data_IF_094792369472
#
_entry.id   IF_094792369472
#
_cell.length_a   1.000
_cell.length_b   1.000
_cell.length_c   1.000
_cell.angle_alpha   90.00
_cell.angle_beta   90.00
_cell.angle_gamma   90.00
#
_symmetry.space_group_name_H-M   'P 1'
#
loop_
_entity.id
_entity.type
_entity.pdbx_description
1 polymer ?
#
# COMPACT_ATOMS: atom_id res chain seq x y z
N UNK A 1 10.11 -18.88 16.22
CA UNK A 1 10.35 -17.70 16.28
C UNK A 1 9.30 -16.86 15.10
N UNK A 2 8.37 -16.20 15.58
CA UNK A 2 7.54 -15.19 14.56
C UNK A 2 8.01 -14.10 14.44
N UNK A 3 8.61 -13.45 12.80
CA UNK A 3 8.94 -12.09 12.46
C UNK A 3 8.24 -11.35 11.81
N UNK A 4 7.97 -9.88 12.18
CA UNK A 4 6.91 -9.67 11.72
C UNK A 4 7.52 -8.41 11.05
N UNK A 5 7.56 -7.98 9.82
CA UNK A 5 7.93 -6.78 8.90
C UNK A 5 6.99 -5.62 8.57
N UNK A 6 7.43 -4.62 9.42
CA UNK A 6 6.14 -3.67 8.89
C UNK A 6 6.70 -2.94 7.35
N UNK A 7 5.38 -2.69 6.61
CA UNK A 7 5.91 -1.75 5.73
C UNK A 7 4.99 -0.60 4.99
N UNK A 8 5.32 0.15 4.19
CA UNK A 8 4.30 1.53 3.32
C UNK A 8 2.78 0.81 2.97
N UNK A 9 1.88 1.62 3.71
CA UNK A 9 0.51 1.08 3.37
C UNK A 9 0.19 1.05 1.45
N UNK A 10 1.36 1.52 0.88
CA UNK A 10 0.81 1.80 -0.57
C UNK A 10 1.52 0.34 -1.19
N UNK A 11 2.03 -0.59 -0.27
CA UNK A 11 3.16 -1.76 -0.86
C UNK A 11 2.13 -3.01 -0.96
N UNK A 12 2.33 -3.57 -2.21
CA UNK A 12 1.75 -4.59 -2.57
C UNK A 12 2.09 -6.12 -2.36
N UNK A 13 1.93 -7.02 -2.88
CA UNK A 13 2.58 -8.44 -2.60
C UNK A 13 3.61 -8.45 -3.03
N UNK A 14 4.13 -8.14 -4.17
CA UNK A 14 5.50 -7.25 -4.81
C UNK A 14 6.43 -6.78 -3.94
N UNK A 15 6.41 -5.41 -3.13
CA UNK A 15 7.20 -5.41 -2.19
C UNK A 15 7.38 -6.14 -0.94
N UNK A 16 6.42 -6.49 -0.63
CA UNK A 16 6.20 -7.69 1.10
C UNK A 16 7.41 -9.07 0.09
N UNK A 17 7.10 -9.48 -1.19
CA UNK A 17 8.24 -10.55 -1.54
C UNK A 17 9.02 -10.59 -1.11
N UNK A 18 9.89 -9.24 -2.00
CA UNK A 18 11.35 -8.60 -1.67
C UNK A 18 11.95 -8.49 -0.34
N UNK A 19 10.68 -8.10 0.55
CA UNK A 19 11.08 -8.06 1.79
C UNK A 19 11.29 -9.47 2.55
N UNK A 20 10.43 -10.40 2.20
CA UNK A 20 10.56 -11.61 2.86
C UNK A 20 11.87 -12.43 2.42
N UNK A 21 12.08 -12.27 1.07
CA UNK A 21 13.14 -12.61 0.10
C UNK A 21 14.43 -12.38 1.11
N UNK A 22 14.92 -11.14 1.17
CA UNK A 22 15.62 -10.31 1.59
C UNK A 22 15.93 -10.48 3.39
N UNK A 23 15.11 -10.72 3.49
CA UNK A 23 14.54 -11.17 5.42
C UNK A 23 15.16 -12.92 5.67
N UNK A 24 14.90 -13.83 4.30
CA UNK A 24 15.14 -14.75 4.54
C UNK A 24 16.59 -15.02 4.24
N UNK A 25 17.38 -14.06 3.38
CA UNK A 25 19.05 -14.20 2.53
C UNK A 25 19.97 -13.64 4.03
N UNK A 26 19.39 -12.67 4.13
CA UNK A 26 19.90 -11.42 5.45
C UNK A 26 20.64 -12.75 6.68
N UNK A 27 20.53 -13.43 6.57
CA UNK A 27 21.55 -14.96 7.25
C UNK A 27 21.29 -14.67 9.14
N UNK A 28 20.29 -13.65 9.63
CA UNK A 28 19.93 -12.84 10.52
C UNK A 28 19.36 -14.07 11.72
N UNK A 29 18.56 -15.23 10.72
CA UNK A 29 17.80 -16.63 11.39
C UNK A 29 18.52 -17.68 11.52
N UNK A 30 19.06 -18.81 12.78
CA UNK A 30 19.59 -19.62 12.31
C UNK A 30 18.13 -20.73 12.64
N UNK A 31 17.71 -21.01 11.38
CA UNK A 31 16.09 -21.57 11.23
C UNK A 31 16.38 -22.28 9.85
N UNK A 32 16.43 -23.21 9.17
CA UNK A 32 15.67 -23.52 7.58
C UNK A 32 15.20 -22.23 6.75
N UNK A 33 15.74 -22.18 5.81
CA UNK A 33 14.86 -20.39 4.99
C UNK A 33 13.66 -21.01 4.56
N UNK A 34 12.82 -22.32 4.79
CA UNK A 34 11.35 -22.81 3.97
C UNK A 34 10.52 -22.65 5.60
N UNK A 35 11.27 -22.35 6.82
CA UNK A 35 10.18 -22.30 8.02
C UNK A 35 10.43 -21.20 8.26
N UNK A 36 11.72 -19.97 7.82
CA UNK A 36 11.87 -18.75 8.39
C UNK A 36 10.70 -18.49 7.34
N UNK A 37 10.38 -18.49 6.09
CA UNK A 37 9.80 -18.20 5.04
C UNK A 37 8.60 -17.93 5.51
N UNK A 38 7.76 -18.70 6.28
CA UNK A 38 6.41 -19.36 6.33
C UNK A 38 6.58 -18.19 7.57
N UNK A 39 6.96 -18.26 8.39
CA UNK A 39 7.07 -17.36 9.92
C UNK A 39 7.52 -16.05 9.56
N UNK A 40 7.34 -15.17 8.44
CA UNK A 40 7.68 -13.74 8.32
C UNK A 40 6.18 -13.57 8.08
N UNK A 41 5.52 -12.45 9.11
CA UNK A 41 4.27 -12.13 8.55
C UNK A 41 4.41 -10.43 8.29
N UNK A 42 3.51 -10.20 7.70
CA UNK A 42 3.34 -8.36 7.32
C UNK A 42 2.37 -7.52 8.40
N UNK A 43 2.83 -6.03 8.58
CA UNK A 43 1.68 -5.39 8.93
C UNK A 43 2.13 -3.77 8.33
N UNK A 44 1.14 -3.33 7.67
CA UNK A 44 1.11 -1.60 7.28
C UNK A 44 1.81 -0.64 8.46
N UNK A 45 2.80 0.04 8.30
CA UNK A 45 3.32 1.26 9.07
C UNK A 45 2.18 2.05 9.80
N UNK A 46 1.22 2.21 8.77
CA UNK A 46 -0.20 2.51 9.54
C UNK A 46 -0.58 1.45 10.48
N UNK A 47 -1.05 0.38 9.99
CA UNK A 47 -1.57 -0.59 11.68
C UNK A 47 -1.03 -0.68 12.60
N UNK A 48 0.27 -0.64 12.28
CA UNK A 48 1.34 -0.63 13.53
C UNK A 48 1.64 0.51 14.51
N UNK A 49 1.55 1.59 13.58
CA UNK A 49 1.03 2.64 14.70
C UNK A 49 -0.27 2.95 14.87
N UNK A 50 -1.21 1.91 14.79
CA UNK A 50 -2.29 2.73 15.76
C UNK A 50 -2.05 1.75 16.86
N UNK A 51 -1.45 0.19 16.91
CA UNK A 51 -1.31 -0.45 18.25
C UNK A 51 -0.28 0.40 19.24
N UNK A 52 0.88 0.79 18.44
CA UNK A 52 1.75 1.68 19.31
C UNK A 52 0.69 3.05 20.22
N UNK A 53 -0.13 3.80 19.37
CA UNK A 53 -0.75 4.43 19.72
C UNK A 53 -1.84 4.14 21.12
N UNK A 54 -2.64 3.22 20.31
CA UNK A 54 -3.60 2.37 21.58
C UNK A 54 -3.03 2.63 23.22
N UNK A 55 -1.72 1.80 22.66
CA UNK A 55 -1.00 1.62 24.21
C UNK A 55 -0.34 2.98 24.91
N UNK A 56 0.16 3.61 24.03
CA UNK A 56 1.13 4.88 24.45
C UNK A 56 0.17 5.56 24.63
N UNK A 57 -1.07 6.25 24.25
CA UNK A 57 -2.00 7.29 24.47
C UNK A 57 -3.18 7.35 25.16
N UNK A 58 -3.88 7.94 25.67
CA UNK A 58 -5.02 7.67 25.90
C UNK A 58 -6.66 7.25 24.91
N UNK A 59 -5.87 7.28 24.13
CA UNK A 59 -6.67 6.95 22.67
C UNK A 59 -7.96 5.52 22.88
N UNK A 60 -7.39 4.79 23.56
CA UNK A 60 -8.18 3.53 23.86
C UNK A 60 -9.28 4.13 25.39
N UNK A 61 -8.88 5.04 25.78
CA UNK A 61 -9.97 5.69 27.22
C UNK A 61 -11.33 6.68 26.19
N UNK A 62 -10.79 7.27 24.81
CA UNK A 62 -11.38 8.26 23.84
C UNK A 62 -12.59 7.49 22.86
N UNK A 63 -12.11 6.44 22.43
CA UNK A 63 -13.17 5.77 21.10
C UNK A 63 -13.99 4.96 21.76
N UNK A 64 -15.06 5.08 21.25
CA UNK A 64 -16.54 4.69 20.96
C UNK A 64 -16.75 3.54 19.95
N UNK A 65 -17.73 2.67 19.98
CA UNK A 65 -18.10 2.23 18.53
C UNK A 65 -18.53 2.86 18.06
N UNK A 66 -18.46 3.02 16.35
CA UNK A 66 -18.73 4.13 15.73
C UNK A 66 -18.31 5.17 15.58
N UNK A 67 -17.11 5.16 16.39
CA UNK A 67 -16.00 6.63 16.05
C UNK A 67 -15.13 6.31 15.20
N UNK A 68 -14.75 7.36 14.57
CA UNK A 68 -13.37 7.49 13.27
C UNK A 68 -12.13 7.89 13.52
N UNK A 69 -11.36 7.91 13.27
CA UNK A 69 -10.07 8.22 13.69
C UNK A 69 -8.77 8.10 12.22
N UNK A 70 -8.38 9.35 11.64
CA UNK A 70 -7.54 8.77 11.11
C UNK A 70 -6.15 8.77 11.81
N UNK A 71 -5.15 7.57 10.87
CA UNK A 71 -3.24 7.83 11.40
C UNK A 71 -2.74 8.45 10.20
N UNK A 72 -2.05 9.08 10.73
CA UNK A 72 -1.06 9.94 9.59
C UNK A 72 0.37 9.41 9.71
N UNK A 73 1.04 8.38 9.31
CA UNK A 73 2.03 8.31 9.41
C UNK A 73 3.09 9.14 8.35
N UNK A 74 3.55 10.07 9.05
CA UNK A 74 4.61 10.83 8.23
C UNK A 74 5.88 10.36 8.31
N UNK A 75 6.50 9.65 7.47
CA UNK A 75 8.19 8.99 7.12
C UNK A 75 9.24 10.00 7.29
N UNK A 76 9.90 8.97 6.33
CA UNK A 76 11.17 9.57 5.72
C UNK A 76 10.83 10.00 4.29
N UNK A 77 10.21 9.33 3.22
CA UNK A 77 9.90 9.12 1.98
C UNK A 77 8.27 9.47 1.75
N UNK A 78 7.74 8.98 2.33
CA UNK A 78 6.02 8.22 2.02
C UNK A 78 5.28 9.01 3.25
N UNK A 79 4.33 9.49 2.86
CA UNK A 79 3.04 10.12 4.20
C UNK A 79 1.88 9.55 4.21
N UNK A 80 1.52 8.22 4.56
CA UNK A 80 0.23 7.09 4.66
C UNK A 80 -0.32 7.75 5.83
N UNK A 81 -1.40 8.00 4.71
CA UNK A 81 -2.94 8.57 5.72
C UNK A 81 -3.80 6.84 5.74
N UNK A 82 -4.70 6.43 6.64
CA UNK A 82 -5.98 5.88 6.93
C UNK A 82 -6.37 6.13 7.92
N UNK A 83 -7.72 5.56 7.39
CA UNK A 83 -9.19 6.15 8.23
C UNK A 83 -9.68 4.72 8.71
N UNK A 84 -9.94 4.98 10.14
CA UNK A 84 -10.46 3.72 10.85
C UNK A 84 -11.83 4.22 11.28
N UNK A 85 -12.80 3.15 11.54
CA UNK A 85 -13.95 3.17 12.33
C UNK A 85 -13.81 2.11 13.52
N UNK A 86 -14.19 2.60 14.80
CA UNK A 86 -14.01 1.31 15.85
C UNK A 86 -15.47 0.50 15.61
N UNK A 87 -15.02 -0.92 15.44
CA UNK A 87 -16.24 -1.77 15.83
C UNK A 87 -17.05 -2.36 16.42
N UNK A 88 -15.92 -2.44 17.91
CA UNK A 88 -16.01 -3.14 18.91
C UNK A 88 -14.75 -1.77 19.87
N UNK A 89 -15.34 -1.69 21.16
CA UNK A 89 -14.11 -0.93 22.37
C UNK A 89 -13.87 -2.20 23.13
N UNK A 90 -14.43 -2.62 23.42
CA UNK A 90 -14.30 -3.91 24.45
C UNK A 90 -15.03 -5.14 24.19
N UNK A 91 -14.31 -6.30 25.26
CA UNK A 91 -12.92 -6.61 26.02
C UNK A 91 -11.82 -6.35 25.01
N UNK A 92 -11.76 -6.54 23.31
CA UNK A 92 -11.04 -6.13 22.66
C UNK A 92 -11.53 -5.16 21.71
N UNK A 93 -10.57 -4.29 21.39
CA UNK A 93 -10.50 -2.91 20.14
C UNK A 93 -10.45 -3.85 18.79
N UNK A 94 -11.68 -3.13 18.14
CA UNK A 94 -11.73 -3.67 17.01
C UNK A 94 -12.22 -2.63 15.90
N UNK A 95 -11.21 -2.54 14.85
CA UNK A 95 -11.38 -1.48 13.42
C UNK A 95 -11.50 -2.19 11.99
N UNK A 96 -12.38 -0.86 11.72
CA UNK A 96 -12.28 -1.34 10.42
C UNK A 96 -11.53 0.33 9.61
N UNK A 97 -10.84 0.21 8.44
CA UNK A 97 -10.79 0.82 7.32
C UNK A 97 -12.00 1.09 6.85
N UNK A 98 -12.38 2.64 6.68
CA UNK A 98 -13.61 2.85 5.93
C UNK A 98 -13.21 3.10 4.66
N UNK A 99 -12.15 3.96 4.26
CA UNK A 99 -11.95 3.49 2.95
C UNK A 99 -10.09 3.39 2.50
N UNK A 100 -10.00 3.26 1.63
CA UNK A 100 -8.44 3.16 1.05
C UNK A 100 -7.67 3.97 1.52
N UNK A 101 -6.37 3.45 1.30
CA UNK A 101 -5.59 4.69 2.62
C UNK A 101 -4.90 5.78 1.00
N UNK A 102 -4.50 6.47 1.58
CA UNK A 102 -4.22 7.69 0.61
C UNK A 102 -2.70 7.79 1.29
N UNK A 103 -1.79 7.70 0.26
CA UNK A 103 -0.32 7.91 0.23
C UNK A 103 0.23 9.15 -0.32
N UNK A 104 1.34 9.64 0.04
CA UNK A 104 2.10 10.58 -0.95
C UNK A 104 3.60 10.56 -0.88
N UNK A 105 4.46 11.07 -1.77
CA UNK A 105 5.85 11.25 -1.68
C UNK A 105 6.30 12.23 -1.18
N UNK A 106 5.77 12.88 -0.17
CA UNK A 106 5.87 14.02 0.43
C UNK A 106 6.74 13.98 2.08
N UNK A 107 7.69 13.12 2.28
CA UNK A 107 8.19 12.71 3.79
C UNK A 107 9.62 13.49 3.83
N UNK A 108 9.69 13.13 5.17
CA UNK A 108 10.97 14.45 5.62
C UNK A 108 12.41 14.58 4.37
N UNK A 109 12.52 13.47 3.90
CA UNK A 109 13.60 13.56 3.10
C UNK A 109 13.60 14.82 1.88
N UNK A 110 12.02 14.72 1.11
CA UNK A 110 11.66 16.23 0.33
C UNK A 110 12.15 17.17 0.86
N UNK A 111 12.14 17.55 2.18
CA UNK A 111 12.32 18.79 2.51
C UNK A 111 14.01 18.89 2.94
N UNK A 112 14.68 18.10 2.88
CA UNK A 112 16.19 18.17 2.45
C UNK A 112 16.48 18.51 1.24
N UNK A 113 15.74 17.48 0.11
CA UNK A 113 16.29 18.16 -1.73
C UNK A 113 15.60 19.32 -1.68
N UNK A 114 14.46 20.24 -0.94
CA UNK A 114 14.10 21.24 -1.31
C UNK A 114 15.31 22.41 -0.93
N UNK A 115 15.86 21.94 0.05
CA UNK A 115 17.13 22.52 0.97
C UNK A 115 18.18 22.66 0.43
N UNK A 116 18.54 21.47 -0.14
CA UNK A 116 19.94 21.09 -0.94
C UNK A 116 19.38 22.21 -2.37
N UNK A 117 18.53 22.06 -2.74
CA UNK A 117 18.84 22.79 -4.16
C UNK A 117 18.42 24.32 -4.40
N UNK A 118 17.96 24.51 -2.82
CA UNK A 118 18.51 26.45 -2.71
C UNK A 118 19.82 26.58 -2.22
N UNK A 119 20.57 25.85 -1.36
CA UNK A 119 21.50 26.02 -0.95
C UNK A 119 22.54 25.90 -1.69
N UNK A 120 22.67 24.82 -2.57
CA UNK A 120 23.32 24.76 -4.18
C UNK A 120 23.12 25.62 -5.07
N UNK A 121 21.81 26.55 -5.22
CA UNK A 121 21.82 27.77 -5.90
C UNK A 121 22.30 28.74 -5.57
N UNK A 122 22.23 28.94 -4.01
CA UNK A 122 22.93 30.05 -3.27
C UNK A 122 24.76 30.19 -3.28
N UNK A 123 25.15 28.88 -2.89
CA UNK A 123 26.82 28.94 -3.32
C UNK A 123 27.01 28.85 -4.66
N UNK A 124 26.47 28.92 -5.90
CA UNK A 124 26.32 28.52 -7.21
C UNK A 124 26.44 30.50 -7.56
N UNK A 125 25.92 31.45 -6.96
CA UNK A 125 25.92 32.93 -6.51
C UNK A 125 27.55 33.51 -6.36
N UNK A 126 27.97 32.46 -5.17
CA UNK A 126 29.48 33.42 -4.66
C UNK A 126 30.89 33.22 -5.47
N UNK A 127 30.52 32.64 -6.79
CA UNK A 127 31.66 32.64 -7.18
C UNK A 127 32.93 31.70 -7.01
N UNK A 128 32.34 30.51 -6.53
CA UNK A 128 32.67 29.32 -6.09
C UNK A 128 33.24 28.19 -7.02
N UNK A 129 34.35 27.77 -7.14
CA UNK A 129 34.45 26.49 -8.20
C UNK A 129 33.32 25.29 -7.65
N UNK A 130 33.09 24.51 -8.88
CA UNK A 130 32.31 23.39 -8.46
C UNK A 130 32.19 22.09 -7.70
N UNK A 131 33.48 21.99 -6.89
CA UNK A 131 34.02 21.65 -5.67
C UNK A 131 33.84 21.65 -4.39
N UNK A 132 33.63 22.85 -4.50
CA UNK A 132 33.34 24.19 -3.44
C UNK A 132 31.71 23.99 -3.32
N UNK A 133 31.05 23.71 -4.40
CA UNK A 133 29.53 24.00 -4.35
C UNK A 133 29.52 22.65 -3.68
N UNK A 134 29.60 22.00 -4.43
CA UNK A 134 29.21 20.57 -3.44
C UNK A 134 29.53 20.21 -2.30
N UNK A 135 30.70 20.34 -2.29
CA UNK A 135 31.29 20.27 -0.23
C UNK A 135 30.61 21.05 0.36
N UNK A 136 30.23 22.30 0.09
CA UNK A 136 29.29 23.53 1.05
C UNK A 136 28.08 22.88 1.10
N UNK A 137 27.28 22.44 -0.07
CA UNK A 137 25.89 22.24 -0.10
C UNK A 137 26.04 21.08 0.98
N UNK A 138 26.97 20.13 0.88
CA UNK A 138 26.95 18.47 1.40
C UNK A 138 27.11 18.73 3.56
N UNK A 139 27.90 19.76 3.10
CA UNK A 139 27.67 20.14 4.86
C UNK A 139 26.96 20.80 5.49
N UNK A 140 26.25 21.57 4.50
CA UNK A 140 25.09 22.65 4.75
C UNK A 140 24.12 21.50 4.82
N UNK A 141 23.81 20.35 4.42
CA UNK A 141 22.38 19.63 4.32
C UNK A 141 23.08 18.77 5.11
N UNK A 142 24.04 18.36 6.05
CA UNK A 142 24.41 17.63 6.97
C UNK A 142 24.11 17.89 8.66
N UNK A 143 24.16 19.59 8.37
CA UNK A 143 24.39 20.59 9.63
C UNK A 143 22.31 21.37 9.22
N UNK A 144 21.95 21.61 8.36
CA UNK A 144 20.38 21.41 8.41
C UNK A 144 19.33 20.14 8.31
N UNK A 145 19.79 18.85 8.99
CA UNK A 145 19.43 18.05 9.65
C UNK A 145 18.77 18.02 10.77
N UNK A 146 19.80 18.60 11.91
CA UNK A 146 19.80 19.39 12.91
C UNK A 146 18.74 20.27 13.31
N UNK A 147 18.89 21.20 12.21
CA UNK A 147 17.90 22.46 12.01
C UNK A 147 16.28 21.86 12.08
N UNK A 148 16.66 20.79 10.88
CA UNK A 148 14.66 20.37 10.35
C UNK A 148 14.27 19.95 11.67
N UNK A 149 15.03 19.03 12.13
CA UNK A 149 14.13 18.87 12.91
C UNK A 149 13.61 19.09 14.04
N UNK A 150 14.20 20.58 14.67
CA UNK A 150 13.89 21.29 15.78
C UNK A 150 12.93 22.81 15.30
N UNK A 151 12.69 22.57 13.70
CA UNK A 151 12.24 23.72 13.11
C UNK A 151 10.24 23.74 13.89
N UNK A 152 10.46 25.27 13.94
CA UNK A 152 9.35 25.79 14.40
C UNK A 152 9.28 26.91 13.59
N UNK A 153 8.09 27.30 12.76
CA UNK A 153 7.93 28.82 12.40
C UNK A 153 6.60 28.92 13.32
N UNK A 154 6.86 30.31 13.89
CA UNK A 154 5.44 31.25 13.88
C UNK A 154 5.68 32.74 13.29
N UNK A 155 4.35 33.08 12.60
CA UNK A 155 4.18 34.46 12.01
C UNK A 155 5.27 35.57 12.78
N UNK A 156 5.07 35.56 13.93
CA UNK A 156 5.71 36.79 14.80
C UNK A 156 7.52 36.36 14.22
N UNK A 157 7.83 35.33 14.11
CA UNK A 157 9.58 35.48 14.07
C UNK A 157 9.66 35.31 12.38
N UNK A 158 8.75 36.45 11.61
CA UNK A 158 9.30 36.10 9.60
C UNK A 158 10.13 36.34 9.42
N UNK A 159 11.42 36.95 10.62
CA UNK A 159 12.67 37.43 10.25
C UNK A 159 13.58 36.98 10.57
N UNK A 160 12.69 35.97 11.43
CA UNK A 160 14.36 35.04 12.55
C UNK A 160 15.08 34.34 11.34
N UNK A 161 16.62 34.75 11.80
CA UNK A 161 17.87 34.12 10.85
C UNK A 161 18.04 32.53 11.60
N UNK A 162 18.50 31.56 10.96
CA UNK A 162 18.57 30.64 11.07
C UNK A 162 20.05 30.70 10.36
N UNK A 163 21.32 30.08 11.38
CA UNK A 163 22.74 29.39 11.12
C UNK A 163 22.67 28.57 10.55
N UNK A 164 22.91 27.94 9.04
CA UNK A 164 23.89 26.81 8.51
C UNK A 164 25.04 26.83 8.47
N UNK A 165 25.85 25.79 9.13
CA UNK A 165 27.27 25.72 9.01
C UNK A 165 27.23 25.08 7.59
N UNK A 166 28.07 25.66 6.59
CA UNK A 166 28.63 25.04 5.50
C UNK A 166 30.12 24.99 5.01
N UNK A 167 31.27 25.42 5.71
CA UNK A 167 32.27 25.67 5.67
C UNK A 167 33.04 25.42 6.92
N UNK A 168 34.73 25.41 6.92
CA UNK A 168 34.93 25.88 8.06
C UNK A 168 35.31 27.07 8.42
N UNK A 169 35.27 27.57 10.05
CA UNK A 169 35.11 28.83 10.97
C UNK A 169 35.96 29.77 10.26
N UNK A 170 36.87 29.27 9.27
CA UNK A 170 37.85 30.81 8.65
C UNK A 170 37.20 30.85 7.45
N UNK A 171 36.35 30.53 6.60
CA UNK A 171 36.01 30.69 5.23
C UNK A 171 35.03 31.50 5.06
N UNK A 172 35.20 32.49 4.27
CA UNK A 172 34.13 33.54 4.35
C UNK A 172 34.12 33.87 2.78
N UNK A 173 32.95 34.09 1.95
CA UNK A 173 33.12 34.19 0.63
C UNK A 173 31.50 35.48 0.11
N UNK A 174 31.74 35.72 -0.86
CA UNK A 174 30.44 36.47 -1.25
C UNK A 174 30.87 38.12 -0.76
N UNK A 175 29.71 39.41 -1.18
CA UNK A 175 30.47 40.58 -1.06
C UNK A 175 29.13 40.55 1.11
N UNK A 176 30.00 41.52 1.72
CA UNK A 176 29.10 41.53 3.17
C UNK A 176 27.86 42.02 3.16
N UNK A 177 27.03 42.50 2.17
CA UNK A 177 25.73 42.81 1.88
C UNK A 177 25.00 41.74 1.01
N UNK A 178 25.81 40.82 0.75
CA UNK A 178 25.19 39.75 0.06
C UNK A 178 23.81 38.96 0.93
N UNK A 179 22.83 38.47 1.09
CA UNK A 179 21.73 37.92 1.38
C UNK A 179 22.39 36.66 2.00
N UNK A 180 22.96 35.65 1.03
CA UNK A 180 23.48 34.52 0.90
C UNK A 180 24.96 34.01 1.54
N UNK A 181 25.85 35.50 1.63
CA UNK A 181 27.24 35.40 1.81
C UNK A 181 27.59 34.40 2.85
N UNK A 182 28.97 33.58 3.23
CA UNK A 182 29.29 32.38 3.79
C UNK A 182 30.05 33.72 4.58
N UNK A 183 29.70 33.62 6.32
CA UNK A 183 29.93 34.57 6.93
C UNK A 183 30.89 33.45 8.31
N UNK A 184 32.47 32.76 8.43
CA UNK A 184 32.85 32.34 9.11
C UNK A 184 32.49 31.21 9.51
N UNK A 185 32.28 30.50 8.03
CA UNK A 185 32.02 29.30 7.55
C UNK A 185 30.22 28.94 7.63
N UNK A 186 29.38 30.10 7.93
CA UNK A 186 28.02 29.65 8.16
C UNK A 186 27.58 30.54 6.85
N UNK A 187 26.08 30.08 6.29
CA UNK A 187 25.12 30.99 5.92
C UNK A 187 23.86 31.91 6.88
N UNK A 188 23.45 32.74 6.32
CA UNK A 188 22.26 32.77 6.78
C UNK A 188 20.91 33.03 6.08
N UNK A 189 20.13 32.01 6.52
CA UNK A 189 19.02 31.51 5.85
C UNK A 189 17.91 32.46 6.66
N UNK A 190 16.70 33.03 5.89
CA UNK A 190 15.64 33.62 6.61
C UNK A 190 14.93 32.52 6.90
N UNK A 191 13.59 31.99 7.88
CA UNK A 191 13.12 31.33 8.50
C UNK A 191 11.64 31.23 7.58
N UNK A 192 11.53 32.23 6.57
CA UNK A 192 10.72 31.96 6.21
C UNK A 192 11.23 31.27 4.65
N UNK A 193 12.01 30.72 3.88
CA UNK A 193 13.18 29.98 3.00
C UNK A 193 12.79 28.78 3.41
N UNK A 194 13.41 28.43 5.04
CA UNK A 194 13.20 27.29 5.47
C UNK A 194 11.90 26.65 5.37
N UNK A 195 10.80 28.24 5.61
CA UNK A 195 9.64 27.15 5.70
C UNK A 195 8.91 27.14 4.35
N UNK A 196 9.86 27.31 3.30
CA UNK A 196 9.32 27.35 2.08
C UNK A 196 9.41 26.04 1.68
N UNK A 197 11.04 25.38 2.21
CA UNK A 197 11.07 24.08 2.02
C UNK A 197 10.31 22.93 2.34
N UNK A 198 9.58 23.06 3.44
CA UNK A 198 8.66 22.40 4.23
C UNK A 198 7.56 22.49 3.52
N UNK A 199 6.77 23.66 3.44
CA UNK A 199 5.64 23.85 2.72
C UNK A 199 5.43 22.82 1.20
N UNK A 200 6.22 22.56 0.60
CA UNK A 200 6.57 21.81 -0.33
C UNK A 200 6.37 20.66 0.16
N UNK A 201 6.47 19.73 1.11
CA UNK A 201 5.78 18.44 1.63
C UNK A 201 4.51 19.12 2.32
N UNK A 202 4.32 19.89 3.22
CA UNK A 202 2.85 19.75 4.02
C UNK A 202 1.69 19.81 2.93
N UNK A 203 1.74 20.80 2.09
CA UNK A 203 0.99 21.07 0.93
C UNK A 203 0.14 19.54 0.74
N UNK A 204 1.12 19.30 -0.13
CA UNK A 204 0.56 17.87 -1.04
C UNK A 204 -0.04 16.82 0.50
N UNK A 205 0.87 16.81 1.95
CA UNK A 205 0.39 16.06 3.07
C UNK A 205 -1.18 16.35 2.97
N UNK A 206 -0.99 18.07 3.46
CA UNK A 206 -2.78 18.18 4.53
C UNK A 206 -3.55 18.17 2.75
N UNK A 207 -3.27 18.34 1.32
CA UNK A 207 -4.28 18.19 0.60
C UNK A 207 -5.03 16.49 0.46
N UNK A 208 -4.02 15.90 0.65
CA UNK A 208 -4.17 14.19 0.48
C UNK A 208 -4.98 13.83 2.46
N UNK A 209 -5.09 14.23 2.83
CA UNK A 209 -5.51 13.90 4.35
C UNK A 209 -7.24 14.77 4.15
N UNK A 210 -7.22 16.01 3.39
CA UNK A 210 -8.11 16.67 3.30
C UNK A 210 -9.41 15.48 2.21
N UNK A 211 -8.60 15.43 1.22
CA UNK A 211 -9.95 14.69 0.46
C UNK A 211 -9.68 13.28 0.99
N UNK A 212 -9.11 13.01 2.28
CA UNK A 212 -9.54 11.55 3.04
C UNK A 212 -10.59 11.51 3.84
N UNK A 213 -10.88 13.13 4.09
CA UNK A 213 -11.56 12.96 5.50
C UNK A 213 -12.96 13.66 4.64
N UNK A 214 -12.96 13.74 3.84
CA UNK A 214 -14.05 14.33 2.76
C UNK A 214 -15.26 13.64 3.31
N UNK A 215 -16.27 14.62 3.53
CA UNK A 215 -17.64 14.20 3.60
C UNK A 215 -17.86 13.33 5.15
N UNK A 216 -16.77 12.85 6.17
CA UNK A 216 -17.20 12.33 7.16
C UNK A 216 -16.48 13.06 8.33
N UNK A 217 -17.36 12.47 9.23
CA UNK A 217 -16.73 13.43 10.74
C UNK A 217 -15.89 12.23 10.95
N UNK A 218 -14.76 13.22 11.52
CA UNK A 218 -13.39 12.46 12.31
C UNK A 218 -13.15 12.50 13.60
N UNK A 219 -12.95 12.48 14.91
CA UNK A 219 -12.78 12.80 16.17
C UNK A 219 -11.24 13.19 16.02
N UNK A 220 -10.22 12.76 15.79
CA UNK A 220 -9.04 12.66 15.95
C UNK A 220 -7.82 12.39 14.81
N UNK A 221 -7.37 12.59 14.87
CA UNK A 221 -5.79 12.76 13.88
C UNK A 221 -4.72 11.74 14.66
N UNK A 222 -4.36 10.75 14.38
CA UNK A 222 -2.87 10.19 15.22
C UNK A 222 -1.86 10.64 13.84
N UNK A 223 -1.11 11.46 14.27
CA UNK A 223 0.35 11.72 13.66
C UNK A 223 1.47 11.06 14.68
N UNK A 224 2.28 10.69 13.73
CA UNK A 224 3.21 9.26 14.11
C UNK A 224 3.80 9.53 12.61
N UNK A 225 5.38 8.65 13.16
CA UNK A 225 6.48 8.78 12.04
C UNK A 225 7.30 9.89 12.03
N UNK A 226 8.84 9.70 11.73
CA UNK A 226 9.98 10.43 12.23
C UNK A 226 9.53 11.82 11.54
N UNK A 227 8.94 12.14 10.51
CA UNK A 227 8.63 13.37 10.31
C UNK A 227 7.03 13.81 10.86
N UNK A 228 6.30 13.11 11.39
CA UNK A 228 5.96 13.61 12.37
C UNK A 228 5.65 14.29 13.78
N UNK A 229 6.96 13.74 14.01
CA UNK A 229 7.88 14.72 15.49
C UNK A 229 7.98 15.98 14.89
N UNK A 230 8.01 16.27 13.72
CA UNK A 230 8.67 18.02 13.30
C UNK A 230 7.57 18.62 14.02
N UNK A 231 8.17 19.90 14.39
CA UNK A 231 7.13 20.97 15.53
C UNK A 231 6.21 21.82 14.31
N UNK A 232 7.08 21.97 13.38
CA UNK A 232 6.52 22.71 12.18
C UNK A 232 5.09 22.43 11.14
N UNK A 233 5.40 20.54 11.30
CA UNK A 233 3.95 19.60 11.07
C UNK A 233 3.06 19.78 11.67
N UNK A 234 3.31 19.38 12.92
CA UNK A 234 2.37 19.29 14.41
C UNK A 234 1.59 20.72 14.43
N UNK A 235 2.39 21.75 14.35
CA UNK A 235 1.87 23.17 14.07
C UNK A 235 0.76 23.30 13.22
N UNK A 236 1.13 22.99 12.00
CA UNK A 236 0.38 22.98 10.96
C UNK A 236 -0.92 22.29 10.99
N UNK A 237 -0.83 21.18 11.32
CA UNK A 237 -2.25 20.00 11.44
C UNK A 237 -2.77 20.56 12.85
N UNK A 238 -2.20 20.89 13.77
CA UNK A 238 -3.14 21.43 15.05
C UNK A 238 -3.70 22.63 14.67
N UNK A 239 -3.42 23.37 13.99
CA UNK A 239 -3.70 24.84 13.34
C UNK A 239 -5.24 24.76 12.16
N UNK A 240 -4.73 23.70 11.46
CA UNK A 240 -6.20 23.20 10.36
C UNK A 240 -7.22 22.74 11.16
N UNK A 241 -6.75 21.60 11.69
CA UNK A 241 -8.00 20.52 11.95
C UNK A 241 -8.62 20.76 13.46
N UNK A 242 -7.79 20.81 14.38
CA UNK A 242 -8.37 21.52 15.39
C UNK A 242 -9.71 22.60 15.68
N UNK A 243 -9.17 24.19 14.60
CA UNK A 243 -10.69 24.49 14.11
C UNK A 243 -12.09 23.80 13.75
N UNK A 244 -11.66 22.71 13.30
CA UNK A 244 -12.67 21.46 12.21
C UNK A 244 -13.55 20.48 13.68
N UNK A 245 -12.83 20.88 15.05
CA UNK A 245 -12.67 20.04 16.09
C UNK A 245 -12.34 18.56 15.90
N UNK A 246 -11.41 18.46 15.11
CA UNK A 246 -10.58 16.86 14.75
C UNK A 246 -9.31 17.65 16.03
N UNK A 247 -9.31 16.43 16.89
CA UNK A 247 -7.90 16.73 17.91
C UNK A 247 -6.91 15.79 17.11
N UNK A 248 -5.62 16.50 17.38
CA UNK A 248 -4.58 16.04 17.37
C UNK A 248 -3.76 15.12 18.23
N UNK A 249 -3.74 14.03 18.10
CA UNK A 249 -3.24 12.86 19.02
C UNK A 249 -1.59 12.47 18.28
N UNK A 250 -0.70 13.03 19.70
CA UNK A 250 0.44 12.67 19.60
C UNK A 250 0.83 11.71 20.33
N UNK A 251 1.49 10.39 19.85
CA UNK A 251 2.18 9.53 20.58
C UNK A 251 3.45 10.16 21.94
N UNK A 252 2.80 9.67 23.27
CA UNK A 252 3.29 10.45 24.73
C UNK A 252 5.31 10.24 24.05
N UNK A 253 6.31 9.00 23.33
CA UNK A 253 6.73 9.23 23.13
C UNK A 253 6.97 9.15 21.89
N UNK A 254 8.68 9.44 21.96
CA UNK A 254 9.37 9.49 20.42
C UNK A 254 8.60 8.47 19.63
N UNK A 255 8.09 8.89 18.26
CA UNK A 255 7.27 7.63 17.46
C UNK A 255 8.08 7.15 16.14
N UNK A 256 9.60 7.28 16.78
CA UNK A 256 10.80 6.91 15.75
C UNK A 256 10.58 4.96 15.69
N UNK A 257 9.69 4.40 16.80
CA UNK A 257 9.73 3.42 17.14
C UNK A 257 8.41 3.09 16.84
N UNK A 258 7.51 3.61 16.87
CA UNK A 258 6.03 3.28 16.96
C UNK A 258 5.52 1.66 15.83
N UNK A 259 6.30 1.82 14.93
CA UNK A 259 6.47 0.76 13.97
C UNK A 259 6.41 -0.37 14.28
N UNK A 260 7.86 -0.39 14.90
CA UNK A 260 8.64 -1.98 15.06
C UNK A 260 7.44 -2.26 16.49
N UNK A 261 7.65 -1.36 17.82
CA UNK A 261 6.91 -1.61 19.02
C UNK A 261 5.64 -2.12 18.58
N UNK A 262 4.68 -1.90 17.82
CA UNK A 262 3.41 -1.00 17.19
C UNK A 262 3.08 -2.71 16.83
N UNK A 263 4.07 -3.31 15.86
CA UNK A 263 4.31 -4.61 14.92
C UNK A 263 4.25 -5.91 16.37
N UNK A 264 5.06 -5.57 17.34
CA UNK A 264 4.15 -7.04 18.37
C UNK A 264 3.47 -6.55 18.59
N UNK A 265 2.88 -5.33 19.50
CA UNK A 265 1.58 -5.72 19.57
C UNK A 265 0.62 -6.19 18.71
N UNK A 266 0.50 -5.52 17.45
CA UNK A 266 -0.26 -5.99 16.37
C UNK A 266 -0.16 -7.86 16.51
N UNK A 267 1.11 -8.56 16.28
CA UNK A 267 1.21 -9.81 16.63
C UNK A 267 0.13 -10.67 17.45
N UNK A 268 -0.55 -9.70 18.40
CA UNK A 268 -1.27 -10.29 20.07
C UNK A 268 -2.44 -10.04 19.61
N UNK A 269 -3.06 -8.68 19.35
CA UNK A 269 -3.95 -7.66 19.56
C UNK A 269 -5.27 -8.25 17.51
N UNK A 270 -4.32 -7.86 16.58
CA UNK A 270 -4.97 -7.96 15.48
C UNK A 270 -5.95 -7.21 15.26
N UNK A 271 -5.88 -5.56 16.24
CA UNK A 271 -7.40 -4.94 16.23
C UNK A 271 -7.83 -4.51 14.40
N UNK A 272 -7.55 -4.99 13.47
CA UNK A 272 -8.09 -4.45 11.92
C UNK A 272 -8.74 -5.97 11.80
N UNK A 273 -10.28 -5.95 11.46
CA UNK A 273 -10.85 -6.90 11.57
C UNK A 273 -11.12 -6.71 9.85
N UNK A 274 -10.99 -5.87 8.80
CA UNK A 274 -11.50 -5.16 7.44
C UNK A 274 -10.94 -4.20 6.67
N UNK A 275 -10.20 -4.47 5.99
CA UNK A 275 -9.53 -3.35 5.25
C UNK A 275 -10.40 -2.80 3.70
N UNK A 276 -10.29 -2.15 3.01
CA UNK A 276 -10.50 -1.36 1.65
C UNK A 276 -9.48 -1.70 0.76
N UNK A 277 -10.03 -2.64 -0.05
CA UNK A 277 -8.82 -2.71 -1.32
C UNK A 277 -8.74 -1.84 -2.25
N UNK A 278 -7.43 -1.97 -2.07
CA UNK A 278 -6.98 -0.68 -3.22
C UNK A 278 -7.31 -1.22 -5.08
N UNK A 279 -7.67 -2.44 -5.55
CA UNK A 279 -8.14 -2.83 -6.50
C UNK A 279 -9.38 -3.61 -6.55
N UNK A 280 -10.02 -4.32 -7.72
CA UNK A 280 -10.63 -5.23 -7.96
C UNK A 280 -9.64 -6.34 -8.17
N UNK A 281 -10.42 -7.66 -7.39
CA UNK A 281 -9.09 -8.47 -7.71
C UNK A 281 -10.02 -9.51 -8.54
N UNK A 282 -9.17 -10.50 -9.61
CA UNK A 282 -10.16 -11.56 -10.59
C UNK A 282 -9.11 -12.01 -11.71
N UNK A 283 -10.12 -13.00 -12.66
CA UNK A 283 -9.29 -13.57 -13.72
C UNK A 283 -9.87 -13.19 -14.75
N UNK A 284 -8.89 -13.00 -15.89
CA UNK A 284 -9.52 -13.05 -17.54
C UNK A 284 -9.51 -14.07 -17.81
N UNK A 285 -11.10 -14.63 -18.74
CA UNK A 285 -11.63 -15.97 -18.89
C UNK A 285 -12.55 -15.71 -20.30
N UNK A 286 -12.48 -16.62 -21.26
CA UNK A 286 -13.63 -17.01 -21.92
C UNK A 286 -14.65 -16.60 -21.10
N UNK A 287 -15.72 -16.43 -22.00
CA UNK A 287 -17.21 -16.15 -21.52
C UNK A 287 -18.33 -16.98 -22.58
N UNK A 288 -19.13 -17.71 -22.46
CA UNK A 288 -19.96 -18.02 -23.08
C UNK A 288 -20.85 -16.95 -24.01
N UNK A 289 -20.99 -17.37 -25.04
CA UNK A 289 -21.76 -15.85 -25.87
C UNK A 289 -22.63 -16.49 -26.87
N UNK A 290 -23.49 -16.11 -27.57
CA UNK A 290 -24.62 -16.21 -28.23
C UNK A 290 -23.80 -14.97 -29.74
N UNK A 291 -23.33 -15.04 -30.68
CA UNK A 291 -22.76 -14.24 -31.47
C UNK A 291 -23.84 -13.81 -32.35
N UNK A 292 -24.91 -14.44 -32.29
CA UNK A 292 -25.50 -13.49 -33.53
C UNK A 292 -26.75 -13.44 -32.69
N UNK A 293 -27.21 -13.00 -31.62
CA UNK A 293 -27.54 -12.34 -30.46
C UNK A 293 -26.75 -10.95 -29.78
N UNK A 294 -25.74 -11.26 -29.57
CA UNK A 294 -25.08 -9.82 -28.61
C UNK A 294 -24.08 -9.03 -29.58
N UNK A 295 -23.88 -8.01 -29.66
CA UNK A 295 -22.64 -7.35 -29.96
C UNK A 295 -21.32 -7.82 -29.21
N UNK A 296 -20.83 -8.19 -29.55
CA UNK A 296 -19.57 -8.65 -29.11
C UNK A 296 -18.17 -7.66 -29.62
N UNK A 297 -18.97 -6.36 -29.80
CA UNK A 297 -18.09 -5.04 -29.93
C UNK A 297 -17.17 -5.19 -31.26
N UNK A 298 -17.16 -6.22 -31.86
CA UNK A 298 -15.68 -6.64 -33.02
C UNK A 298 -15.30 -7.76 -32.77
N UNK A 299 -15.39 -8.52 -31.45
CA UNK A 299 -14.38 -9.53 -30.93
C UNK A 299 -14.58 -10.76 -31.64
N UNK A 300 -13.76 -11.53 -31.75
CA UNK A 300 -13.29 -12.95 -32.18
C UNK A 300 -14.32 -13.86 -30.92
N UNK A 301 -15.42 -14.82 -31.49
CA UNK A 301 -15.38 -15.69 -30.70
C UNK A 301 -14.61 -17.08 -31.29
N UNK A 302 -14.45 -17.91 -30.47
CA UNK A 302 -14.32 -19.33 -30.86
C UNK A 302 -15.36 -20.21 -30.10
N UNK A 303 -14.98 -21.63 -30.20
CA UNK A 303 -15.79 -22.59 -29.86
C UNK A 303 -15.43 -23.58 -29.35
N UNK A 304 -16.06 -23.36 -27.87
CA UNK A 304 -15.34 -24.12 -26.66
C UNK A 304 -15.80 -25.36 -27.20
N UNK A 305 -15.46 -26.29 -26.31
CA UNK A 305 -15.90 -27.92 -25.52
C UNK A 305 -17.38 -28.16 -26.12
N UNK A 306 -17.75 -29.01 -26.42
CA UNK A 306 -19.27 -29.21 -26.63
C UNK A 306 -19.75 -28.19 -27.98
N UNK A 307 -19.42 -27.98 -28.59
CA UNK A 307 -19.31 -26.68 -29.54
C UNK A 307 -20.11 -25.59 -28.90
N UNK A 308 -19.95 -25.36 -27.81
CA UNK A 308 -20.32 -23.98 -27.16
C UNK A 308 -19.52 -22.27 -27.88
N UNK A 309 -20.20 -21.92 -28.54
CA UNK A 309 -19.46 -20.64 -28.35
C UNK A 309 -19.08 -19.32 -27.64
N UNK A 310 -17.59 -19.03 -27.57
CA UNK A 310 -17.22 -18.79 -26.28
C UNK A 310 -16.34 -17.57 -26.82
N UNK A 311 -16.50 -16.16 -26.52
CA UNK A 311 -15.58 -15.25 -26.09
C UNK A 311 -14.56 -15.00 -25.50
N UNK A 312 -13.12 -14.39 -25.80
CA UNK A 312 -12.33 -14.40 -24.78
C UNK A 312 -11.85 -12.98 -24.16
N UNK A 313 -11.02 -12.70 -23.01
CA UNK A 313 -10.97 -11.30 -22.74
C UNK A 313 -12.18 -10.72 -21.64
N UNK A 314 -13.16 -11.63 -21.60
CA UNK A 314 -14.08 -11.04 -20.57
C UNK A 314 -13.32 -11.44 -18.93
N UNK A 315 -14.01 -9.92 -18.10
CA UNK A 315 -13.48 -9.45 -17.08
C UNK A 315 -14.53 -10.34 -16.10
N UNK A 316 -13.92 -11.03 -15.06
CA UNK A 316 -14.51 -11.49 -14.48
C UNK A 316 -13.81 -11.32 -12.73
N UNK A 317 -14.83 -10.14 -11.83
CA UNK A 317 -13.52 -10.47 -10.70
C UNK A 317 -14.65 -11.08 -9.78
N UNK A 318 -13.60 -11.61 -8.51
CA UNK A 318 -13.84 -12.60 -7.47
C UNK A 318 -13.87 -11.50 -6.21
N UNK A 319 -13.09 -10.29 -6.29
CA UNK A 319 -13.15 -9.66 -5.42
C UNK A 319 -13.44 -7.87 -5.91
N UNK A 320 -14.51 -7.41 -5.42
CA UNK A 320 -14.81 -6.16 -6.37
C UNK A 320 -14.50 -5.23 -5.13
N UNK A 321 -13.38 -4.03 -5.99
CA UNK A 321 -13.25 -2.80 -4.84
C UNK A 321 -14.79 -2.14 -4.89
N UNK A 322 -15.20 -2.22 -3.80
CA UNK A 322 -16.08 -1.03 -3.71
C UNK A 322 -15.90 0.35 -2.85
N UNK A 323 -16.42 1.56 -3.29
CA UNK A 323 -15.86 2.54 -2.16
C UNK A 323 -16.65 2.26 -0.57
N UNK A 324 -15.90 2.90 -0.08
CA UNK A 324 -15.94 2.31 1.19
C UNK A 324 -16.37 1.63 2.11
N UNK A 325 -16.43 -0.04 1.42
CA UNK A 325 -17.33 -1.01 1.52
C UNK A 325 -15.73 -2.27 2.02
N UNK A 326 -15.38 -1.83 3.15
CA UNK A 326 -14.10 -2.86 3.64
C UNK A 326 -14.04 -4.28 3.09
N UNK A 327 -13.06 -4.94 2.93
CA UNK A 327 -12.82 -6.76 2.45
C UNK A 327 -12.80 -7.23 4.30
N UNK A 328 -13.93 -8.38 4.60
CA UNK A 328 -12.86 -8.96 5.86
C UNK A 328 -12.18 -9.92 5.70
N UNK A 329 -11.47 -9.64 6.80
CA UNK A 329 -9.88 -10.64 6.27
C UNK A 329 -10.20 -11.87 6.97
N UNK A 330 -11.04 -12.21 7.53
CA UNK A 330 -11.26 -14.24 8.12
C UNK A 330 -12.18 -14.55 6.79
N UNK A 331 -12.75 -13.45 5.82
CA UNK A 331 -13.90 -13.69 4.96
C UNK A 331 -12.77 -14.45 3.49
N UNK A 332 -13.11 -15.55 3.32
CA UNK A 332 -13.19 -16.55 2.09
C UNK A 332 -13.99 -15.93 0.85
N UNK A 333 -13.59 -15.26 -0.19
CA UNK A 333 -14.13 -14.63 -1.32
C UNK A 333 -14.26 -16.00 -2.35
N UNK A 334 -15.26 -16.09 -2.82
CA UNK A 334 -15.13 -17.41 -4.25
C UNK A 334 -15.56 -17.32 -5.12
N UNK A 335 -15.17 -17.88 -6.01
CA UNK A 335 -15.82 -17.85 -7.33
C UNK A 335 -16.09 -18.85 -8.27
N UNK A 336 -16.94 -19.58 -8.86
CA UNK A 336 -17.16 -20.67 -9.68
C UNK A 336 -16.45 -20.87 -11.04
N UNK A 337 -15.62 -21.25 -11.60
CA UNK A 337 -15.74 -21.47 -12.89
C UNK A 337 -15.55 -23.29 -13.60
N UNK A 338 -16.04 -23.12 -14.04
CA UNK A 338 -16.19 -24.62 -15.04
C UNK A 338 -14.91 -24.99 -15.93
N UNK A 339 -14.13 -26.15 -15.06
CA UNK A 339 -13.45 -26.36 -16.32
C UNK A 339 -13.57 -27.75 -17.31
N UNK A 340 -13.13 -28.02 -18.72
CA UNK A 340 -13.74 -29.26 -19.30
C UNK A 340 -12.62 -30.04 -20.03
N UNK A 341 -12.75 -31.07 -20.43
CA UNK A 341 -12.11 -32.14 -20.52
C UNK A 341 -12.62 -32.80 -21.45
N UNK A 342 -12.15 -32.91 -22.76
CA UNK A 342 -12.37 -33.86 -23.48
C UNK A 342 -11.91 -35.30 -22.75
N UNK A 343 -11.54 -35.53 -22.39
CA UNK A 343 -10.95 -37.07 -21.47
C UNK A 343 -11.56 -36.97 -20.54
N UNK A 344 -12.22 -38.42 -20.54
CA UNK A 344 -13.14 -38.92 -19.00
C UNK A 344 -12.50 -39.02 -18.18
N UNK A 345 -11.78 -39.24 -17.66
CA UNK A 345 -10.25 -39.57 -16.76
C UNK A 345 -9.05 -39.01 -16.91
N UNK A 346 -8.33 -37.72 -17.42
CA UNK A 346 -7.29 -37.15 -17.23
C UNK A 346 -6.53 -37.86 -16.00
N UNK A 347 -5.19 -38.07 -16.50
CA UNK A 347 -4.25 -38.48 -15.47
C UNK A 347 -4.41 -37.30 -14.46
N UNK A 348 -4.11 -35.95 -14.99
CA UNK A 348 -3.88 -35.15 -13.88
C UNK A 348 -4.56 -33.65 -15.15
N UNK A 349 -4.74 -32.58 -14.31
CA UNK A 349 -5.25 -31.24 -14.58
C UNK A 349 -4.37 -30.49 -13.99
N UNK A 350 -3.88 -29.75 -14.94
CA UNK A 350 -2.87 -28.59 -14.98
C UNK A 350 -3.52 -27.28 -14.36
N UNK A 351 -4.09 -26.83 -13.54
CA UNK A 351 -4.99 -25.75 -13.57
C UNK A 351 -3.55 -24.34 -13.63
N UNK A 352 -3.72 -23.25 -13.87
CA UNK A 352 -2.81 -22.05 -14.10
C UNK A 352 -3.70 -21.01 -14.67
N UNK A 353 -4.13 -20.07 -13.63
CA UNK A 353 -4.76 -18.85 -14.42
C UNK A 353 -3.75 -17.63 -13.97
N UNK A 354 -3.78 -16.61 -14.58
CA UNK A 354 -3.45 -15.76 -14.25
C UNK A 354 -4.22 -14.19 -13.44
N UNK A 355 -3.83 -13.89 -12.55
CA UNK A 355 -4.51 -13.32 -11.22
C UNK A 355 -4.41 -11.78 -11.89
N UNK A 356 -5.67 -11.39 -11.92
CA UNK A 356 -5.66 -9.75 -12.43
C UNK A 356 -5.85 -8.50 -11.36
N UNK A 357 -5.36 -7.43 -11.76
CA UNK A 357 -5.56 -6.35 -10.50
C UNK A 357 -6.14 -5.01 -11.68
N UNK A 358 -7.50 -4.57 -11.53
CA UNK A 358 -7.75 -3.90 -11.94
C UNK A 358 -8.38 -2.43 -11.04
N UNK A 359 -7.61 -1.32 -11.45
CA UNK A 359 -7.02 -0.16 -10.26
C UNK A 359 -8.52 0.80 -10.59
N UNK A 360 -9.77 1.06 -11.61
CA UNK A 360 -10.56 1.92 -11.61
C UNK A 360 -11.67 1.72 -11.16
N UNK A 361 -12.59 2.60 -10.55
CA UNK A 361 -13.65 2.24 -10.14
C UNK A 361 -15.11 1.83 -11.17
N UNK A 362 -14.66 1.60 -11.86
CA UNK A 362 -15.65 0.82 -12.74
C UNK A 362 -16.00 -0.81 -13.23
N UNK A 363 -17.18 -0.65 -13.26
CA UNK A 363 -17.16 -2.29 -13.39
C UNK A 363 -17.46 -2.69 -14.86
N UNK A 364 -15.90 -3.04 -15.55
CA UNK A 364 -15.60 -3.54 -17.34
C UNK A 364 -16.19 -4.86 -17.06
N UNK A 365 -16.78 -5.34 -18.30
CA UNK A 365 -17.29 -6.56 -18.76
C UNK A 365 -15.62 -6.96 -19.40
N UNK A 366 -15.26 -6.46 -19.52
CA UNK A 366 -13.74 -6.69 -20.60
C UNK A 366 -12.26 -6.51 -19.80
N UNK A 367 -11.26 -7.22 -19.87
CA UNK A 367 -9.69 -7.38 -19.23
C UNK A 367 -9.19 -6.82 -20.17
N UNK A 368 -9.29 -7.71 -21.73
CA UNK A 368 -8.38 -7.56 -23.16
C UNK A 368 -9.22 -7.05 -23.84
N UNK A 369 -8.46 -6.13 -24.72
CA UNK A 369 -8.78 -5.26 -25.85
C UNK A 369 -9.17 -6.53 -27.13
N UNK A 370 -9.32 -6.34 -28.32
CA UNK A 370 -9.53 -6.83 -29.61
C UNK A 370 -7.89 -7.37 -30.06
N UNK A 371 -6.68 -7.09 -29.42
CA UNK A 371 -5.60 -7.67 -30.08
C UNK A 371 -5.03 -8.65 -28.98
N UNK A 372 -5.91 -8.75 -27.73
CA UNK A 372 -5.62 -9.36 -26.63
C UNK A 372 -4.75 -8.87 -25.84
N UNK A 373 -4.20 -7.56 -25.58
CA UNK A 373 -3.56 -6.46 -25.15
C UNK A 373 -4.53 -6.25 -23.74
N UNK A 374 -3.93 -6.03 -22.30
CA UNK A 374 -4.16 -5.30 -21.33
C UNK A 374 -5.09 -4.23 -21.45
N UNK A 375 -6.43 -3.91 -21.16
CA UNK A 375 -7.23 -2.56 -21.05
C UNK A 375 -6.83 -1.95 -20.19
N UNK A 376 -6.85 -0.32 -20.01
CA UNK A 376 -5.61 0.88 -19.28
C UNK A 376 -6.74 0.30 -17.62
N UNK A 377 -6.10 0.33 -16.67
CA UNK A 377 -5.92 0.20 -15.46
C UNK A 377 -6.08 -1.49 -14.85
N UNK A 378 -5.95 -2.69 -15.93
CA UNK A 378 -5.48 -4.12 -15.64
C UNK A 378 -4.21 -4.13 -15.92
N UNK A 379 -3.57 -4.91 -14.40
CA UNK A 379 -2.47 -5.25 -14.77
C UNK A 379 -2.35 -6.71 -14.17
N UNK A 380 -1.63 -7.91 -14.39
CA UNK A 380 -1.19 -9.28 -14.21
C UNK A 380 -0.73 -9.01 -12.19
N UNK A 381 -1.12 -9.78 -11.51
CA UNK A 381 -0.55 -9.18 -9.97
C UNK A 381 0.01 -10.94 -9.52
N UNK A 382 -0.26 -12.38 -10.40
CA UNK A 382 0.32 -13.22 -10.05
C UNK A 382 -0.53 -14.28 -11.24
N UNK A 383 -0.33 -15.41 -10.61
CA UNK A 383 -0.83 -16.74 -10.90
C UNK A 383 -1.04 -17.72 -10.30
N UNK A 384 -2.15 -18.34 -9.93
CA UNK A 384 -2.47 -19.40 -9.59
C UNK A 384 -2.29 -20.43 -10.15
N UNK A 385 -1.45 -21.25 -9.64
CA UNK A 385 -1.41 -22.51 -10.12
C UNK A 385 -1.42 -23.32 -9.52
N UNK A 386 -2.01 -25.10 -9.78
CA UNK A 386 -2.39 -26.18 -9.09
C UNK A 386 -2.42 -27.28 -10.34
N UNK A 387 -1.87 -28.19 -9.62
CA UNK A 387 -1.87 -29.96 -10.43
C UNK A 387 -2.71 -30.44 -9.50
N UNK A 388 -4.37 -30.73 -10.34
CA UNK A 388 -5.09 -31.86 -9.67
C UNK A 388 -4.97 -33.19 -10.33
N UNK A 389 -4.57 -33.58 -9.40
CA UNK A 389 -4.36 -35.81 -9.29
C UNK A 389 -5.39 -36.15 -9.04
N UNK A 390 -5.54 -37.35 -9.63
CA UNK A 390 -6.55 -38.32 -9.21
C UNK A 390 -7.97 -37.34 -9.41
N UNK A 391 -8.70 -37.12 -10.55
CA UNK A 391 -10.03 -36.75 -10.91
C UNK A 391 -11.04 -37.98 -11.12
N UNK A 392 -10.93 -39.07 -10.50
CA UNK A 392 -12.42 -39.71 -10.25
C UNK A 392 -12.89 -39.56 -9.43
N UNK A 393 -14.27 -39.41 -10.25
CA UNK A 393 -15.68 -38.92 -9.39
C UNK A 393 -15.39 -37.21 -9.45
N UNK A 394 -14.68 -36.70 -9.91
CA UNK A 394 -14.61 -35.10 -9.80
C UNK A 394 -15.63 -34.28 -11.41
N UNK A 395 -15.05 -35.27 -12.19
CA UNK A 395 -16.26 -34.87 -13.47
C UNK A 395 -17.12 -35.38 -13.91
N UNK A 396 -17.96 -34.51 -14.61
CA UNK A 396 -19.15 -34.93 -14.78
C UNK A 396 -19.56 -35.13 -15.77
N UNK A 397 -19.94 -35.75 -17.15
CA UNK A 397 -20.53 -36.20 -18.03
C UNK A 397 -21.28 -34.69 -18.42
N UNK A 398 -21.27 -34.40 -20.41
CA UNK A 398 -22.19 -33.53 -20.83
C UNK A 398 -21.98 -33.51 -22.33
N UNK A 399 -23.48 -33.36 -22.64
CA UNK A 399 -23.54 -33.50 -23.87
C UNK A 399 -23.33 -31.85 -24.77
N UNK A 400 -22.74 -32.29 -25.98
CA UNK A 400 -22.75 -31.17 -26.24
C UNK A 400 -23.64 -30.30 -27.05
N UNK A 401 -23.49 -28.80 -27.68
CA UNK A 401 -24.40 -28.49 -28.66
C UNK A 401 -24.53 -29.22 -29.93
N UNK A 402 -23.45 -29.31 -30.30
CA UNK A 402 -23.18 -30.11 -31.56
C UNK A 402 -23.50 -31.60 -31.18
N UNK A 403 -24.39 -32.67 -31.70
CA UNK A 403 -24.55 -33.87 -31.42
C UNK A 403 -23.41 -34.76 -31.90
N UNK A 404 -23.08 -35.67 -31.21
CA UNK A 404 -22.03 -36.52 -30.65
C UNK A 404 -20.38 -36.03 -30.30
N UNK A 405 -20.51 -34.51 -30.40
CA UNK A 405 -19.35 -33.60 -29.40
C UNK A 405 -19.66 -33.96 -27.76
N UNK A 406 -19.38 -34.76 -27.01
CA UNK A 406 -19.39 -35.06 -25.99
C UNK A 406 -17.97 -34.46 -24.83
N UNK A 407 -18.55 -33.81 -23.98
CA UNK A 407 -17.26 -33.58 -23.44
C UNK A 407 -17.54 -33.71 -21.59
N UNK A 408 -16.63 -33.85 -20.34
CA UNK A 408 -16.33 -33.94 -18.97
C UNK A 408 -16.63 -32.00 -18.59
N UNK A 409 -17.03 -31.90 -17.38
CA UNK A 409 -16.70 -30.95 -16.91
C UNK A 409 -16.72 -30.97 -15.11
N UNK A 410 -15.77 -30.16 -14.90
CA UNK A 410 -15.89 -30.01 -13.56
C UNK A 410 -15.93 -28.33 -13.16
N UNK A 411 -16.76 -27.74 -11.59
CA UNK A 411 -16.76 -26.86 -11.25
C UNK A 411 -15.60 -26.77 -10.25
N UNK A 412 -14.73 -25.33 -10.53
CA UNK A 412 -13.32 -25.27 -9.55
C UNK A 412 -13.94 -23.83 -9.23
N UNK A 413 -13.70 -23.51 -7.66
CA UNK A 413 -13.55 -22.11 -6.85
C UNK A 413 -12.25 -21.63 -6.60
N UNK A 414 -12.37 -20.81 -7.59
CA UNK A 414 -11.15 -19.96 -6.81
C UNK A 414 -11.57 -19.21 -6.00
N UNK A 415 -10.73 -19.43 -4.73
CA UNK A 415 -10.92 -18.98 -3.24
C UNK A 415 -9.83 -17.48 -3.44
N UNK A 416 -10.47 -17.08 -2.52
CA UNK A 416 -9.16 -15.69 -1.87
C UNK A 416 -9.56 -15.48 -0.49
N UNK A 417 -8.66 -15.42 0.35
CA UNK A 417 -8.42 -14.93 1.87
C UNK A 417 -7.42 -13.20 1.67
N UNK A 418 -8.00 -12.20 2.59
CA UNK A 418 -7.41 -11.15 2.62
C UNK A 418 -6.66 -11.47 4.18
N UNK A 419 -6.13 -12.63 4.52
CA UNK A 419 -5.06 -12.79 5.57
C UNK A 419 -4.31 -11.17 6.19
N UNK A 420 -4.97 -10.69 6.99
CA UNK A 420 -4.29 -9.86 7.65
C UNK A 420 -3.17 -8.62 6.12
N UNK A 421 -2.33 -8.79 6.01
CA UNK A 421 -2.00 -7.50 5.46
C UNK A 421 -1.44 -8.71 3.87
N UNK A 422 -1.96 -9.88 4.10
CA UNK A 422 -0.97 -10.94 2.89
C UNK A 422 -2.36 -11.33 2.03
N UNK A 423 -2.30 -11.86 0.61
CA UNK A 423 -3.27 -11.51 0.18
C UNK A 423 -3.34 -13.14 -0.17
N UNK A 424 -4.16 -14.43 -0.09
CA UNK A 424 -3.82 -16.01 -0.25
C UNK A 424 -4.98 -16.15 -1.37
N UNK A 425 -4.16 -16.88 -2.80
CA UNK A 425 -5.18 -17.64 -3.32
C UNK A 425 -5.21 -19.21 -3.16
N UNK A 426 -6.09 -19.81 -3.66
CA UNK A 426 -6.08 -21.24 -3.88
C UNK A 426 -7.12 -22.03 -4.43
N UNK A 427 -7.78 -23.09 -5.07
CA UNK A 427 -8.64 -23.68 -5.87
C UNK A 427 -9.12 -24.43 -4.85
N UNK A 428 -10.46 -24.42 -4.74
CA UNK A 428 -10.91 -25.96 -4.72
C UNK A 428 -11.90 -26.19 -5.62
N UNK A 429 -12.67 -27.59 -4.93
CA UNK A 429 -12.98 -28.43 -6.53
C UNK A 429 -14.03 -29.93 -5.27
N UNK A 430 -15.04 -30.33 -5.93
CA UNK A 430 -15.50 -31.43 -5.41
C UNK A 430 -15.00 -32.70 -6.27
N UNK A 431 -14.74 -33.94 -4.78
CA UNK A 431 -14.33 -35.22 -5.91
C UNK A 431 -15.10 -35.56 -4.68
N UNK A 432 -16.23 -36.58 -5.23
CA UNK A 432 -17.21 -37.69 -4.47
C UNK A 432 -17.83 -36.90 -3.56
N UNK A 433 -18.72 -35.68 -3.10
CA UNK A 433 -19.01 -35.07 -2.85
C UNK A 433 -18.40 -34.57 -1.25
N UNK A 434 -17.05 -34.72 -1.69
CA UNK A 434 -16.12 -33.97 -0.46
C UNK A 434 -15.18 -32.87 -1.29
N UNK A 435 -14.96 -32.25 -0.67
CA UNK A 435 -14.70 -30.45 -0.78
C UNK A 435 -12.83 -30.90 -0.39
N UNK A 436 -11.99 -30.67 -2.07
CA UNK A 436 -10.42 -30.70 -2.04
C UNK A 436 -10.00 -29.17 -2.52
N UNK A 437 -8.91 -29.26 -1.79
CA UNK A 437 -8.17 -27.93 -2.09
C UNK A 437 -6.92 -28.06 -2.01
N UNK A 438 -6.13 -27.30 -3.19
CA UNK A 438 -4.96 -27.19 -3.59
C UNK A 438 -4.24 -26.79 -2.84
N UNK A 439 -2.74 -26.48 -2.87
CA UNK A 439 -2.41 -25.58 -1.89
C UNK A 439 -2.40 -24.12 -2.02
N UNK A 440 -2.39 -23.36 -1.18
CA UNK A 440 -2.63 -22.10 -0.90
C UNK A 440 -1.44 -21.31 -1.50
N UNK A 441 -1.76 -20.69 -2.70
CA UNK A 441 0.16 -20.07 -3.09
C UNK A 441 -0.23 -18.43 -2.02
N UNK A 442 0.89 -17.85 -1.10
CA UNK A 442 0.94 -16.48 -1.26
C UNK A 442 1.16 -16.04 -3.30
N UNK A 443 -0.24 -14.78 -3.32
CA UNK A 443 0.24 -14.10 -4.52
C UNK A 443 1.17 -13.45 -4.89
N UNK A 444 2.42 -14.15 -4.93
CA UNK A 444 3.80 -13.16 -5.35
C UNK A 444 3.56 -12.59 -6.52
N UNK A 445 3.99 -10.85 -6.78
CA UNK A 445 4.17 -10.43 -8.01
C UNK A 445 5.15 -11.32 -8.62
N UNK A 446 5.22 -11.42 -9.99
CA UNK A 446 5.88 -11.81 -11.11
C UNK A 446 6.38 -10.85 -11.69
N UNK A 447 7.87 -10.70 -11.34
CA UNK A 447 8.27 -9.29 -11.89
C UNK A 447 8.46 -9.27 -13.07
N UNK A 448 7.63 -8.47 -13.95
CA UNK A 448 8.16 -8.04 -15.80
C UNK A 448 9.01 -8.41 -16.12
N UNK A 449 9.45 -9.27 -17.03
CA UNK A 449 10.69 -9.25 -17.32
C UNK A 449 10.68 -8.61 -18.34
#
# INVERSE_FOLDING_TARGET
MEVILGHPNGWSAREQSFLRNAAVECGVFNTPQATIAKNIKFVTEAEASVHYCIQHSNLSAQVKVGSRFAVCDAGGSTVDTTLYSVTSAHPDLRLKEVRESASVQAGGIFVNRAFEARLSEWMRGLNLTKGEVDEYTEEGLQDFEFTKRNFDYNDADQNAIVRVKVAGGRVSRGESSAMYAIRRGYVEVPSSDIKGCFDKCVEPITSKVDDLLESLAVGHILLVGGFGDSPYLRNVFKNKYEKRNIQITLANESSSKAVADGAVFWSIARSVVARSPHYSYGVICPRTCMPWIEELDGRRFGIGPGGIPVVLGAWSPIVQKVSGIPLDSDKVYRKTYTFTSKDENPESVSFSKDLHAYAGDGKPDWGLDYNDDLLPGFHKVGVIEGQIWDLEGALEHEEGLIPDLEYWKMDVDVCFQFGGTEFHAWVEWKQNGITRAGDATLVSWDPIK
#
